data_IF_805496336061
#
_entry.id   IF_805496336061
#
_cell.length_a   1.000
_cell.length_b   1.000
_cell.length_c   1.000
_cell.angle_alpha   90.00
_cell.angle_beta   90.00
_cell.angle_gamma   90.00
#
_symmetry.space_group_name_H-M   'P 1'
#
loop_
_entity.id
_entity.type
_entity.pdbx_description
1 polymer ?
#
# COMPACT_ATOMS: atom_id res chain seq x y z
N UNK A 1 4.92 14.47 11.14
CA UNK A 1 5.59 15.77 10.53
C UNK A 1 4.64 16.27 9.73
N UNK A 2 3.91 17.45 10.74
CA UNK A 2 3.48 18.35 9.94
C UNK A 2 4.05 19.37 9.42
N UNK A 3 4.65 20.29 8.26
CA UNK A 3 5.04 21.84 8.64
C UNK A 3 4.19 23.10 8.33
N UNK A 4 4.42 23.77 8.69
CA UNK A 4 3.66 25.06 9.03
C UNK A 4 4.48 26.25 8.38
N UNK A 5 4.20 27.21 7.66
CA UNK A 5 4.52 28.20 7.14
C UNK A 5 4.89 29.27 8.08
N UNK A 6 4.05 29.58 8.98
CA UNK A 6 3.95 30.35 10.40
C UNK A 6 3.62 29.75 11.63
N UNK A 7 4.07 30.30 13.07
CA UNK A 7 3.53 29.81 14.43
C UNK A 7 2.41 29.48 14.70
N UNK A 8 1.87 30.22 14.03
CA UNK A 8 0.35 30.78 14.51
C UNK A 8 -1.00 29.96 13.30
N UNK A 9 -0.08 29.30 12.44
CA UNK A 9 -1.10 28.30 11.69
C UNK A 9 -1.24 26.64 12.89
N UNK A 10 -3.04 26.75 11.97
CA UNK A 10 -3.63 25.52 12.82
C UNK A 10 -3.05 23.84 11.91
N UNK A 11 -2.46 23.29 13.05
CA UNK A 11 -1.46 22.05 12.61
C UNK A 11 -2.95 21.39 12.02
N UNK A 12 -2.77 21.54 10.77
CA UNK A 12 -3.76 20.06 9.96
C UNK A 12 -3.48 18.85 9.55
N UNK A 13 -2.64 18.40 10.32
CA UNK A 13 -2.48 17.09 10.17
C UNK A 13 -1.39 16.36 10.77
N UNK A 14 -1.42 15.56 12.27
CA UNK A 14 -0.33 15.06 12.77
C UNK A 14 -0.15 13.53 12.06
N UNK A 15 0.58 13.67 12.06
CA UNK A 15 1.72 12.59 11.62
C UNK A 15 2.53 11.73 12.62
N UNK A 16 2.06 10.17 13.40
CA UNK A 16 2.78 9.66 14.39
C UNK A 16 4.62 9.42 14.00
N UNK A 17 4.78 9.77 15.12
CA UNK A 17 6.15 9.69 14.49
C UNK A 17 6.52 7.76 14.93
N UNK A 18 6.98 6.78 14.10
CA UNK A 18 7.08 5.52 14.15
C UNK A 18 8.82 5.13 14.59
N UNK A 19 8.93 4.44 15.93
CA UNK A 19 10.18 4.31 16.18
C UNK A 19 10.96 3.61 15.15
N UNK A 20 11.59 3.76 14.32
CA UNK A 20 12.32 3.26 12.56
C UNK A 20 13.52 2.84 13.22
N UNK A 21 14.10 2.84 14.10
CA UNK A 21 15.88 2.51 14.37
C UNK A 21 15.93 0.64 14.89
N UNK A 22 14.43 0.00 14.46
CA UNK A 22 14.69 -1.51 14.89
C UNK A 22 15.02 -2.15 14.12
N UNK A 23 16.22 -2.66 13.73
CA UNK A 23 16.12 -3.72 12.54
C UNK A 23 16.06 -4.94 12.69
N UNK A 24 14.54 -4.77 12.97
CA UNK A 24 13.90 -6.41 13.05
C UNK A 24 12.42 -5.91 12.24
N UNK A 25 12.13 -6.14 11.25
CA UNK A 25 10.78 -5.90 10.25
C UNK A 25 10.03 -6.99 10.84
N UNK A 26 8.51 -6.06 11.10
CA UNK A 26 7.67 -7.08 11.24
C UNK A 26 7.38 -8.08 10.15
N UNK A 27 7.17 -7.90 8.90
CA UNK A 27 6.88 -8.75 7.84
C UNK A 27 8.71 -8.96 7.14
N UNK A 28 8.56 -9.77 6.58
CA UNK A 28 9.08 -10.80 5.65
C UNK A 28 9.18 -10.21 4.23
N UNK A 29 7.58 -10.03 3.67
CA UNK A 29 7.57 -9.56 2.34
C UNK A 29 5.99 -8.89 2.26
N UNK A 30 5.79 -7.62 2.15
CA UNK A 30 4.98 -6.53 1.66
C UNK A 30 4.86 -6.17 0.08
N UNK A 31 3.54 -5.76 0.27
CA UNK A 31 3.51 -5.55 -1.37
C UNK A 31 2.69 -3.88 -1.42
N UNK A 32 3.33 -2.89 -1.90
CA UNK A 32 3.19 -1.76 -2.24
C UNK A 32 1.86 -1.50 -3.75
N UNK A 33 0.89 -1.62 -3.53
CA UNK A 33 0.30 -1.09 -4.72
C UNK A 33 -0.18 0.09 -5.27
N UNK A 34 0.46 0.29 -6.77
CA UNK A 34 0.08 1.00 -7.75
C UNK A 34 -1.03 1.83 -6.70
N UNK A 35 -1.92 3.36 -6.86
CA UNK A 35 -2.37 4.42 -6.55
C UNK A 35 -4.23 3.82 -7.18
N UNK A 36 -5.01 3.59 -6.30
CA UNK A 36 -6.52 3.47 -7.41
C UNK A 36 -6.88 4.71 -7.35
N UNK A 37 -7.44 4.71 -8.82
CA UNK A 37 -8.14 6.21 -9.51
C UNK A 37 -9.60 5.63 -9.52
N UNK A 38 -10.15 6.72 -10.24
CA UNK A 38 -11.70 6.77 -10.66
C UNK A 38 -12.13 5.76 -9.96
N UNK A 39 -13.52 5.26 -10.06
CA UNK A 39 -14.82 5.22 -9.82
C UNK A 39 -15.46 3.89 -10.65
N UNK A 40 -14.55 3.38 -11.33
CA UNK A 40 -14.81 1.94 -12.13
C UNK A 40 -14.97 1.12 -10.76
N UNK A 41 -15.64 -0.14 -10.69
CA UNK A 41 -15.50 -1.42 -10.35
C UNK A 41 -14.13 -2.01 -10.30
N UNK A 42 -13.46 -2.54 -8.45
CA UNK A 42 -12.17 -2.70 -8.96
C UNK A 42 -12.48 -4.07 -7.87
N UNK A 43 -13.37 -4.30 -7.18
CA UNK A 43 -13.49 -5.16 -6.35
C UNK A 43 -13.13 -6.77 -6.20
N UNK A 44 -13.10 -6.85 -7.65
CA UNK A 44 -13.12 -8.48 -7.93
C UNK A 44 -11.34 -8.64 -8.67
N UNK A 45 -11.17 -7.27 -9.13
CA UNK A 45 -9.56 -7.18 -9.02
C UNK A 45 -8.39 -7.53 -7.88
N UNK A 46 -9.28 -6.43 -6.76
CA UNK A 46 -8.64 -6.41 -5.64
C UNK A 46 -8.42 -7.44 -4.78
N UNK A 47 -9.91 -8.24 -4.88
CA UNK A 47 -9.78 -9.82 -4.14
C UNK A 47 -8.60 -10.42 -5.09
N UNK A 48 -8.91 -10.84 -6.34
CA UNK A 48 -7.96 -11.39 -6.64
C UNK A 48 -6.03 -11.46 -6.36
N UNK A 49 -5.86 -9.89 -6.94
CA UNK A 49 -4.73 -9.62 -6.33
C UNK A 49 -4.45 -9.94 -5.12
N UNK A 50 -5.14 -9.69 -3.61
CA UNK A 50 -5.25 -9.41 -2.33
C UNK A 50 -4.60 -11.69 -2.48
N UNK A 51 -5.91 -12.25 -2.76
CA UNK A 51 -5.76 -13.75 -2.32
C UNK A 51 -4.63 -14.12 -3.30
N UNK A 52 -4.05 -13.94 -4.00
CA UNK A 52 -2.86 -14.20 -5.19
C UNK A 52 -1.97 -14.17 -4.73
N UNK A 53 -1.58 -12.79 -3.68
CA UNK A 53 -0.16 -12.21 -3.13
C UNK A 53 0.01 -12.92 -1.97
N UNK A 54 -1.43 -13.41 -1.05
CA UNK A 54 -1.41 -14.14 -0.29
C UNK A 54 -0.72 -15.34 -0.05
N UNK A 55 -0.81 -16.15 -1.05
CA UNK A 55 -0.59 -17.51 -1.68
C UNK A 55 0.80 -17.23 -2.18
N UNK A 56 1.32 -16.31 -2.56
CA UNK A 56 2.81 -16.06 -2.73
C UNK A 56 3.62 -15.67 -1.57
N UNK A 57 2.91 -15.32 -0.31
CA UNK A 57 3.76 -15.33 1.13
C UNK A 57 4.14 -13.95 1.02
N UNK A 58 2.50 -12.87 0.63
CA UNK A 58 2.73 -11.56 1.12
C UNK A 58 2.34 -11.52 2.26
N UNK A 59 2.74 -10.73 3.20
CA UNK A 59 2.26 -10.60 4.36
C UNK A 59 1.28 -9.42 5.40
N UNK A 60 1.33 -8.04 4.23
CA UNK A 60 0.96 -7.20 4.59
C UNK A 60 0.97 -6.17 3.27
N UNK A 61 -0.32 -5.17 2.59
CA UNK A 61 -0.53 -4.58 1.64
C UNK A 61 -1.21 -3.44 2.09
N UNK A 62 0.07 -2.33 1.45
CA UNK A 62 0.15 -0.95 1.23
C UNK A 62 -1.14 -0.30 0.36
N UNK A 63 -2.31 -0.11 0.34
CA UNK A 63 -3.18 0.34 -1.08
C UNK A 63 -3.28 1.88 -0.72
N UNK A 64 -2.89 2.58 -1.68
CA UNK A 64 -3.03 3.81 -2.09
C UNK A 64 -4.13 4.45 -2.92
N UNK A 65 -5.07 5.00 -2.12
CA UNK A 65 -6.55 5.66 -2.62
C UNK A 65 -6.49 6.56 -2.73
N UNK A 66 -6.94 6.87 -4.09
CA UNK A 66 -7.17 8.69 -4.71
C UNK A 66 -8.27 8.54 -5.07
N UNK A 67 -9.31 7.73 -5.27
CA UNK A 67 -10.65 7.14 -5.49
C UNK A 67 -10.91 6.18 -5.90
N UNK A 68 -11.96 5.99 -5.30
CA UNK A 68 -12.47 4.49 -5.38
C UNK A 68 -14.26 4.20 -5.25
N UNK A 69 -14.91 3.07 -6.00
CA UNK A 69 -16.16 3.14 -5.51
C UNK A 69 -16.47 2.33 -4.07
N UNK A 70 -17.88 2.62 -3.95
CA UNK A 70 -18.55 2.03 -2.24
C UNK A 70 -18.33 0.51 -2.21
N UNK A 71 -18.74 -0.15 -3.36
CA UNK A 71 -18.44 -1.72 -3.08
C UNK A 71 -17.22 -2.20 -3.38
N UNK A 72 -15.78 -1.45 -4.24
CA UNK A 72 -14.43 -1.91 -3.82
C UNK A 72 -14.31 -1.52 -2.44
N UNK A 73 -14.55 0.03 -1.64
CA UNK A 73 -14.08 0.20 -0.68
C UNK A 73 -13.95 -0.86 0.54
N UNK A 74 -16.00 -0.74 0.76
CA UNK A 74 -16.38 -2.15 1.47
C UNK A 74 -15.02 -3.45 1.59
N UNK A 75 -15.38 -4.00 0.19
CA UNK A 75 -14.67 -5.06 0.26
C UNK A 75 -13.21 -4.76 1.06
N UNK A 76 -12.06 -3.57 0.64
CA UNK A 76 -10.58 -3.69 1.37
C UNK A 76 -10.67 -2.88 2.81
N UNK A 77 -12.52 -2.86 3.57
CA UNK A 77 -12.19 -2.33 4.75
C UNK A 77 -12.33 -3.72 5.44
N UNK A 78 -12.92 -4.64 4.90
CA UNK A 78 -12.64 -6.21 5.26
C UNK A 78 -11.42 -6.75 5.64
N UNK A 79 -10.62 -6.56 4.43
CA UNK A 79 -9.26 -6.48 4.43
C UNK A 79 -8.27 -5.65 5.46
N UNK A 80 -8.83 -4.56 5.77
CA UNK A 80 -8.32 -3.53 6.87
C UNK A 80 -8.20 -4.12 8.13
N UNK A 81 -9.65 -4.81 8.22
CA UNK A 81 -10.12 -5.43 9.63
C UNK A 81 -9.63 -6.64 10.37
N UNK A 82 -8.76 -7.43 8.83
CA UNK A 82 -7.99 -8.61 9.63
C UNK A 82 -6.97 -8.33 9.51
N UNK A 83 -6.24 -7.05 9.26
CA UNK A 83 -4.49 -6.15 9.56
C UNK A 83 -4.24 -6.72 8.36
N UNK A 84 -5.02 -7.50 7.03
CA UNK A 84 -3.49 -7.76 5.71
C UNK A 84 -3.56 -6.62 5.44
N UNK A 85 -4.63 -5.45 4.85
CA UNK A 85 -4.41 -4.11 4.32
C UNK A 85 -4.41 -3.12 5.42
N UNK A 86 -3.15 -2.02 5.25
CA UNK A 86 -3.20 -0.90 5.66
C UNK A 86 -3.42 0.29 4.03
N UNK A 87 -4.61 0.91 4.69
CA UNK A 87 -4.93 1.99 3.43
C UNK A 87 -4.78 3.29 3.83
N UNK A 88 -4.16 4.25 2.92
CA UNK A 88 -3.79 5.71 2.55
C UNK A 88 -4.61 6.30 1.34
N UNK A 89 -5.31 7.51 2.03
CA UNK A 89 -5.59 8.04 1.02
C UNK A 89 -5.13 9.33 0.69
N UNK A 90 -5.03 9.76 -0.39
CA UNK A 90 -4.02 10.97 -1.19
C UNK A 90 -5.73 11.87 -0.49
N UNK A 91 -5.15 13.23 -0.18
CA UNK A 91 -5.63 14.47 0.08
C UNK A 91 -6.28 15.44 -1.46
N UNK A 92 -7.11 15.40 -1.09
CA UNK A 92 -8.20 16.06 -2.61
C UNK A 92 -7.78 17.56 -2.37
N UNK A 93 -7.48 18.00 -1.72
CA UNK A 93 -6.55 19.44 -1.52
C UNK A 93 -5.99 19.99 -2.60
N UNK A 94 -5.29 18.74 -3.31
CA UNK A 94 -3.93 19.20 -3.88
C UNK A 94 -4.15 18.63 -5.48
N UNK A 95 -4.67 19.46 -6.27
CA UNK A 95 -4.83 18.87 -7.62
C UNK A 95 -3.30 18.51 -8.41
N UNK A 96 -2.73 17.09 -8.43
CA UNK A 96 -2.03 16.93 -9.44
C UNK A 96 -2.30 15.89 -10.29
N UNK A 97 -1.40 16.08 -11.58
CA UNK A 97 -1.68 14.83 -12.55
C UNK A 97 -1.22 13.59 -12.07
N UNK A 98 -2.22 12.50 -12.86
CA UNK A 98 -1.60 11.21 -12.58
C UNK A 98 -0.92 10.92 -11.99
N UNK A 99 0.41 10.59 -13.20
CA UNK A 99 1.74 10.61 -12.94
C UNK A 99 1.89 11.29 -11.50
N UNK A 100 1.89 12.25 -11.37
CA UNK A 100 2.70 12.78 -9.77
C UNK A 100 2.08 11.98 -8.67
N UNK A 101 0.70 11.47 -8.47
CA UNK A 101 0.18 10.69 -7.74
C UNK A 101 0.81 9.20 -7.70
N UNK A 102 0.90 8.86 -8.18
CA UNK A 102 1.74 7.52 -9.03
C UNK A 102 3.28 7.67 -7.80
N UNK A 103 3.58 8.77 -8.57
CA UNK A 103 5.35 8.98 -8.04
C UNK A 103 4.79 9.06 -6.71
N UNK A 104 4.28 9.95 -5.83
CA UNK A 104 4.19 9.89 -4.38
C UNK A 104 3.68 9.09 -3.70
N UNK A 105 2.60 8.10 -4.59
CA UNK A 105 2.39 6.89 -4.15
C UNK A 105 3.48 5.51 -3.83
N UNK A 106 4.35 5.47 -5.06
CA UNK A 106 5.24 4.41 -4.81
C UNK A 106 6.74 5.01 -3.86
N UNK A 107 7.02 6.32 -3.89
CA UNK A 107 8.11 6.71 -2.77
C UNK A 107 7.33 6.43 -1.69
N UNK A 108 6.09 7.45 -1.03
CA UNK A 108 5.81 6.88 0.28
C UNK A 108 5.73 5.32 0.52
N UNK A 109 5.56 4.62 -0.30
CA UNK A 109 5.26 3.27 -0.03
C UNK A 109 6.75 2.59 0.58
N UNK A 110 7.78 2.99 -0.85
CA UNK A 110 9.06 2.79 -0.34
C UNK A 110 9.57 2.87 0.88
N UNK A 111 9.13 4.26 1.08
CA UNK A 111 9.56 4.71 2.38
C UNK A 111 8.97 4.32 3.91
N UNK A 112 7.23 4.01 3.96
CA UNK A 112 7.06 3.12 4.98
C UNK A 112 7.24 1.62 4.96
N UNK A 113 7.43 1.01 4.04
CA UNK A 113 7.62 -0.32 4.02
C UNK A 113 9.49 -0.69 4.38
N UNK A 114 10.20 0.04 4.02
CA UNK A 114 11.60 -0.18 4.16
C UNK A 114 12.00 -0.68 5.98
N UNK A 115 11.03 0.25 6.61
CA UNK A 115 11.13 -0.67 8.34
C UNK A 115 10.55 -1.42 8.45
N UNK A 116 9.35 -1.56 8.05
CA UNK A 116 8.45 -3.06 8.77
C UNK A 116 8.71 -3.85 7.73
N UNK A 117 9.01 -4.30 6.64
CA UNK A 117 9.37 -5.18 6.11
C UNK A 117 10.75 -5.48 5.33
N UNK A 118 11.39 -6.91 5.38
CA UNK A 118 12.45 -7.13 5.01
C UNK A 118 12.87 -6.96 3.49
N UNK A 119 11.69 -7.48 2.62
CA UNK A 119 11.50 -6.91 1.12
C UNK A 119 9.80 -6.28 1.04
N UNK A 120 10.41 -5.63 0.10
CA UNK A 120 8.95 -4.91 -0.76
C UNK A 120 8.53 -5.45 -2.62
N UNK A 121 7.76 -5.83 -2.25
CA UNK A 121 7.23 -5.88 -4.12
C UNK A 121 6.18 -4.36 -4.24
N UNK A 122 6.05 -4.19 -5.60
CA UNK A 122 5.74 -3.00 -6.19
C UNK A 122 4.32 -3.51 -7.39
N UNK A 123 3.62 -3.80 -7.32
CA UNK A 123 2.67 -4.11 -8.41
C UNK A 123 1.72 -2.95 -8.75
N UNK A 124 1.18 -3.21 -10.27
CA UNK A 124 -0.25 -2.72 -10.12
C UNK A 124 -1.31 -3.77 -10.18
N UNK A 125 -2.32 -3.33 -10.48
CA UNK A 125 -3.68 -4.08 -9.88
C UNK A 125 -3.88 -5.49 -11.00
N UNK A 126 -3.57 -5.45 -12.21
CA UNK A 126 -3.90 -6.30 -13.07
C UNK A 126 -2.21 -7.14 -13.15
N UNK A 127 -1.16 -6.72 -12.74
CA UNK A 127 -0.22 -8.02 -12.51
C UNK A 127 0.05 -9.23 -11.56
N UNK A 128 0.22 -9.73 -12.01
CA UNK A 128 0.23 -11.35 -10.97
C UNK A 128 1.62 -12.36 -11.38
N UNK A 129 2.70 -11.76 -10.20
CA UNK A 129 3.88 -12.25 -10.19
C UNK A 129 3.97 -13.73 -9.68
N UNK A 130 4.97 -14.50 -10.38
CA UNK A 130 4.66 -16.07 -9.98
C UNK A 130 6.17 -16.57 -10.37
N UNK A 131 6.28 -17.77 -9.48
CA UNK A 131 7.37 -18.05 -9.62
C UNK A 131 7.45 -19.20 -11.37
N UNK A 132 8.51 -19.31 -11.98
CA UNK A 132 8.64 -20.06 -12.94
C UNK A 132 8.69 -22.17 -12.42
N UNK A 133 8.92 -22.02 -11.03
CA UNK A 133 8.65 -23.21 -10.32
C UNK A 133 7.27 -23.48 -9.35
N UNK A 134 6.57 -23.93 -10.03
CA UNK A 134 4.93 -23.76 -9.20
C UNK A 134 4.92 -24.18 -7.62
N UNK A 135 6.34 -24.55 -7.62
CA UNK A 135 5.82 -25.14 -5.97
C UNK A 135 6.51 -24.54 -4.83
N UNK A 136 7.22 -23.33 -5.39
CA UNK A 136 8.06 -22.38 -4.14
C UNK A 136 7.14 -20.91 -5.00
N UNK A 137 6.65 -20.13 -3.46
CA UNK A 137 5.79 -18.95 -3.56
C UNK A 137 7.35 -17.81 -3.41
N UNK A 138 7.14 -16.67 -3.62
CA UNK A 138 7.37 -15.12 -4.10
C UNK A 138 8.43 -15.24 -2.49
N UNK A 139 7.63 -15.43 -1.36
CA UNK A 139 8.49 -15.15 -0.17
C UNK A 139 9.87 -16.08 -0.14
N UNK A 140 9.23 -17.72 -0.52
CA UNK A 140 10.37 -18.43 -0.33
C UNK A 140 11.24 -18.57 -1.15
N UNK A 141 11.12 -17.92 -2.40
CA UNK A 141 12.31 -17.42 -3.22
C UNK A 141 13.37 -16.80 -2.65
N UNK A 142 12.85 -15.72 -2.41
CA UNK A 142 13.85 -14.26 -1.61
C UNK A 142 14.05 -14.95 -0.22
N UNK A 143 14.06 -15.72 0.54
CA UNK A 143 14.04 -15.68 1.60
C UNK A 143 15.41 -16.58 1.69
#
# INVERSE_FOLDING_TARGET
MSITESVDEEVMQLVSTLNRTVNNPEYILSLCLSPLYGTESKWLLLAELIEHYKLQGVEHFYVYIKDIDAYSQKLIHDYVKSGDVETIYFSNKQHRMGKDWQLAGVKDCLHRSRHQSRYSLFADLDERIMTTSGNISLAEYIS
#
